data_IF_207548931575
#
_entry.id   IF_207548931575
#
_cell.length_a   1.000
_cell.length_b   1.000
_cell.length_c   1.000
_cell.angle_alpha   90.00
_cell.angle_beta   90.00
_cell.angle_gamma   90.00
#
_symmetry.space_group_name_H-M   'P 1'
#
loop_
_entity.id
_entity.type
_entity.pdbx_description
1 polymer ?
#
# COMPACT_ATOMS: atom_id res chain seq x y z
N UNK A 1 9.95 -23.34 -5.01
CA UNK A 1 9.11 -21.76 -4.60
C UNK A 1 8.68 -21.25 -3.35
N UNK A 2 9.22 -20.79 -2.32
CA UNK A 2 8.69 -20.26 -1.12
C UNK A 2 7.07 -20.49 -1.39
N UNK A 3 6.66 -20.67 -0.18
CA UNK A 3 5.06 -20.86 0.08
C UNK A 3 4.64 -19.72 0.23
N UNK A 4 5.08 -18.35 0.27
CA UNK A 4 4.62 -17.09 0.18
C UNK A 4 4.30 -16.49 -1.06
N UNK A 5 5.61 -17.52 -1.96
CA UNK A 5 5.18 -16.90 -3.83
C UNK A 5 4.55 -17.82 -3.81
N UNK A 6 3.88 -18.99 -3.81
CA UNK A 6 3.27 -20.05 -4.37
C UNK A 6 1.15 -19.21 -4.30
N UNK A 7 1.39 -18.61 -2.87
CA UNK A 7 0.09 -18.14 -2.19
C UNK A 7 -0.31 -17.07 -3.30
N UNK A 8 0.78 -15.96 -3.14
CA UNK A 8 0.48 -14.84 -4.02
C UNK A 8 0.71 -14.71 -5.23
N UNK A 9 1.09 -15.69 -5.89
CA UNK A 9 0.86 -15.66 -7.73
C UNK A 9 -0.56 -16.90 -7.66
N UNK A 10 -1.39 -17.27 -7.02
CA UNK A 10 -3.04 -17.92 -6.88
C UNK A 10 -3.24 -16.59 -6.58
N UNK A 11 -2.91 -15.56 -5.47
CA UNK A 11 -3.74 -14.60 -5.03
C UNK A 11 -4.96 -15.04 -4.12
N UNK A 12 -4.17 -15.98 -3.05
CA UNK A 12 -4.95 -16.50 -1.93
C UNK A 12 -4.41 -15.24 -0.76
N UNK A 13 -4.92 -14.28 -1.30
CA UNK A 13 -4.10 -12.85 -0.43
C UNK A 13 -5.32 -13.25 1.31
N UNK A 14 -5.99 -14.05 1.53
CA UNK A 14 -6.47 -13.98 3.11
C UNK A 14 -5.23 -15.05 3.54
N UNK A 15 -5.18 -16.10 2.84
CA UNK A 15 -4.33 -17.10 3.43
C UNK A 15 -2.66 -16.80 3.44
N UNK A 16 -2.51 -15.95 2.75
CA UNK A 16 -0.90 -15.30 2.57
C UNK A 16 -0.86 -14.46 3.80
N UNK A 17 -1.74 -13.96 4.31
CA UNK A 17 -1.92 -12.62 4.75
C UNK A 17 -1.49 -12.98 6.01
N UNK A 18 -2.58 -14.57 6.41
CA UNK A 18 -2.66 -15.33 7.66
C UNK A 18 -1.52 -15.71 8.22
N UNK A 19 -0.67 -16.41 7.10
CA UNK A 19 0.52 -16.92 7.36
C UNK A 19 1.69 -15.87 7.73
N UNK A 20 1.81 -14.52 6.73
CA UNK A 20 2.77 -13.18 6.92
C UNK A 20 2.66 -12.60 8.19
N UNK A 21 1.47 -12.46 8.89
CA UNK A 21 0.71 -12.52 9.97
C UNK A 21 1.29 -12.68 11.44
N UNK A 22 1.53 -14.08 10.90
CA UNK A 22 1.91 -15.36 12.14
C UNK A 22 3.27 -15.09 12.02
N UNK A 23 3.94 -15.03 10.97
CA UNK A 23 5.64 -14.87 10.71
C UNK A 23 6.15 -14.08 11.09
N UNK A 24 5.18 -12.83 11.34
CA UNK A 24 5.50 -11.35 11.59
C UNK A 24 5.35 -11.16 13.45
N UNK A 25 4.57 -12.17 13.87
CA UNK A 25 4.31 -12.05 15.26
C UNK A 25 5.52 -12.70 15.76
N UNK A 26 5.80 -14.23 15.24
CA UNK A 26 7.13 -14.92 15.59
C UNK A 26 8.66 -14.26 15.70
N UNK A 27 8.44 -13.47 14.39
CA UNK A 27 9.84 -12.40 14.63
C UNK A 27 9.63 -11.80 15.58
N UNK A 28 8.46 -10.96 15.57
CA UNK A 28 8.17 -9.68 17.16
C UNK A 28 8.69 -10.29 18.27
N UNK A 29 8.22 -11.41 18.36
CA UNK A 29 7.88 -12.32 19.62
C UNK A 29 9.51 -13.29 19.94
N UNK A 30 10.60 -12.89 19.14
CA UNK A 30 11.53 -13.55 18.76
C UNK A 30 12.80 -12.52 20.07
N UNK A 31 12.85 -12.85 21.24
CA UNK A 31 13.71 -12.41 21.93
C UNK A 31 15.45 -12.05 21.56
N UNK A 32 15.82 -12.99 20.39
CA UNK A 32 17.42 -13.54 20.21
C UNK A 32 17.42 -12.18 18.54
N UNK A 33 16.25 -11.87 18.70
CA UNK A 33 16.28 -10.75 16.95
C UNK A 33 16.44 -9.03 18.11
N UNK A 34 17.38 -8.39 17.50
CA UNK A 34 17.74 -7.17 17.98
C UNK A 34 16.19 -6.47 17.73
N UNK A 35 15.81 -5.81 18.19
CA UNK A 35 14.89 -4.31 18.22
C UNK A 35 14.52 -3.48 16.61
N UNK A 36 16.11 -3.23 16.12
CA UNK A 36 16.07 -2.28 15.37
C UNK A 36 16.82 -3.09 14.10
N UNK A 37 16.75 -4.78 14.57
CA UNK A 37 16.74 -5.85 13.41
C UNK A 37 15.39 -6.37 12.49
N UNK A 38 14.49 -6.01 13.62
CA UNK A 38 13.16 -6.88 13.19
C UNK A 38 12.72 -6.49 11.94
N UNK A 39 12.84 -5.48 11.54
CA UNK A 39 12.24 -5.21 9.98
C UNK A 39 13.13 -5.73 9.12
N UNK A 40 14.73 -5.57 8.97
CA UNK A 40 15.19 -6.11 8.54
C UNK A 40 15.14 -7.64 8.12
N UNK A 41 14.75 -8.60 9.22
CA UNK A 41 13.96 -9.93 9.30
C UNK A 41 13.05 -10.17 8.45
N UNK A 42 12.03 -9.32 9.02
CA UNK A 42 10.71 -9.55 8.12
C UNK A 42 11.31 -8.78 6.49
N UNK A 43 11.53 -8.18 6.50
CA UNK A 43 12.10 -7.98 4.73
C UNK A 43 12.69 -8.84 4.26
N UNK A 44 13.76 -9.89 4.86
CA UNK A 44 14.58 -10.81 4.05
C UNK A 44 13.74 -11.99 4.06
N UNK A 45 12.88 -12.42 4.80
CA UNK A 45 11.87 -13.53 4.96
C UNK A 45 10.70 -13.69 4.49
N UNK A 46 10.46 -12.43 4.15
CA UNK A 46 8.87 -12.49 3.20
C UNK A 46 9.13 -11.46 2.09
N UNK A 47 9.06 -10.01 2.30
CA UNK A 47 8.93 -9.09 1.22
C UNK A 47 9.73 -9.34 0.42
N UNK A 48 11.58 -9.31 0.79
CA UNK A 48 12.11 -9.36 -0.71
C UNK A 48 12.03 -10.57 -1.77
N UNK A 49 11.13 -11.53 -1.23
CA UNK A 49 10.54 -12.86 -1.82
C UNK A 49 9.59 -12.34 -2.63
N UNK A 50 8.40 -11.16 -2.12
CA UNK A 50 7.52 -10.93 -2.89
C UNK A 50 7.97 -9.62 -3.88
N UNK A 51 8.78 -9.17 -3.33
CA UNK A 51 9.21 -7.72 -4.46
C UNK A 51 10.14 -8.09 -5.78
N UNK A 52 11.03 -9.03 -5.05
CA UNK A 52 11.66 -9.36 -6.25
C UNK A 52 11.08 -10.68 -7.43
N UNK A 53 9.48 -11.17 -7.20
CA UNK A 53 8.36 -11.54 -8.19
C UNK A 53 7.60 -10.51 -8.73
N UNK A 54 7.52 -9.29 -8.10
CA UNK A 54 6.16 -8.66 -8.77
C UNK A 54 6.98 -7.30 -8.98
N UNK A 55 8.04 -6.89 -8.40
CA UNK A 55 8.36 -5.06 -8.24
C UNK A 55 7.73 -4.51 -8.35
N UNK A 56 7.09 -4.02 -7.09
CA UNK A 56 6.29 -2.71 -7.13
C UNK A 56 6.17 -1.50 -7.54
N UNK A 57 7.64 -1.24 -7.79
CA UNK A 57 8.03 0.58 -8.03
C UNK A 57 7.79 0.01 -9.37
N UNK A 58 8.64 -0.63 -10.13
CA UNK A 58 8.46 -0.77 -11.95
C UNK A 58 6.79 -0.98 -12.49
N UNK A 59 6.44 -1.74 -11.38
CA UNK A 59 4.82 -1.70 -11.74
C UNK A 59 3.81 -0.36 -11.44
N UNK A 60 4.13 0.02 -10.65
CA UNK A 60 3.50 1.09 -10.37
C UNK A 60 3.80 2.74 -11.31
N UNK A 61 4.65 2.40 -11.97
CA UNK A 61 4.99 3.17 -13.52
C UNK A 61 3.88 3.38 -14.82
N UNK A 62 3.07 2.15 -14.58
CA UNK A 62 2.22 1.90 -15.49
C UNK A 62 0.73 1.66 -14.96
N UNK A 63 0.74 2.18 -13.43
CA UNK A 63 -0.37 1.90 -12.35
C UNK A 63 -1.36 1.93 -13.08
N UNK A 64 -2.13 3.11 -14.16
CA UNK A 64 -3.57 3.09 -14.91
C UNK A 64 -3.57 1.84 -16.14
N UNK A 65 -2.43 1.26 -16.17
CA UNK A 65 -2.80 0.06 -17.09
C UNK A 65 -2.65 -1.16 -16.25
N UNK A 66 -2.16 -1.00 -15.44
CA UNK A 66 -2.41 -2.64 -14.49
C UNK A 66 -4.11 -2.97 -14.66
N UNK A 67 -4.36 -4.66 -14.83
CA UNK A 67 -5.68 -4.81 -14.05
C UNK A 67 -5.82 -4.62 -13.25
N UNK A 68 -6.66 -5.20 -12.66
CA UNK A 68 -7.34 -5.02 -10.96
C UNK A 68 -6.82 -5.87 -10.09
N UNK A 69 -6.43 -7.09 -10.78
CA UNK A 69 -5.35 -8.43 -9.92
C UNK A 69 -4.23 -7.62 -9.83
N UNK A 70 -3.21 -7.20 -10.33
CA UNK A 70 -2.11 -6.21 -10.27
C UNK A 70 -2.20 -5.21 -9.26
N UNK A 71 -3.11 -4.80 -9.73
CA UNK A 71 -3.28 -3.30 -8.51
C UNK A 71 -3.69 -4.17 -7.31
N UNK A 72 -4.26 -4.79 -6.93
CA UNK A 72 -4.93 -5.92 -5.95
C UNK A 72 -3.60 -6.73 -5.25
N UNK A 73 -2.78 -6.98 -6.28
CA UNK A 73 -1.01 -7.86 -5.54
C UNK A 73 0.05 -6.11 -5.28
N UNK A 74 -0.23 -5.41 -6.20
CA UNK A 74 0.37 -4.11 -5.94
C UNK A 74 -0.39 -4.07 -4.61
N UNK A 75 -1.20 -3.69 -4.19
CA UNK A 75 -1.82 -3.43 -2.51
C UNK A 75 -1.53 -3.93 -1.32
N UNK A 76 -1.33 -5.71 -1.86
CA UNK A 76 -1.02 -6.19 -0.54
C UNK A 76 0.37 -5.96 -0.28
N UNK A 77 1.56 -5.90 -1.25
CA UNK A 77 2.90 -6.13 -1.00
C UNK A 77 3.12 -4.96 -0.40
N UNK A 78 2.77 -3.19 -0.83
CA UNK A 78 2.52 -2.39 -0.25
C UNK A 78 2.21 -1.98 1.35
N UNK A 79 0.78 -2.82 1.78
CA UNK A 79 0.66 -3.15 2.67
C UNK A 79 1.47 -4.47 3.83
N UNK A 80 1.96 -4.99 3.40
CA UNK A 80 3.36 -5.97 3.84
C UNK A 80 4.28 -5.42 4.05
N UNK A 81 5.01 -4.33 3.38
CA UNK A 81 6.14 -3.28 3.96
C UNK A 81 5.69 -2.59 4.83
N UNK A 82 4.43 -1.86 4.65
CA UNK A 82 3.90 -1.09 5.91
C UNK A 82 3.89 -1.62 7.04
N UNK A 83 3.56 -2.86 7.65
CA UNK A 83 3.22 -3.78 8.18
C UNK A 83 4.81 -3.59 8.88
N UNK A 84 5.44 -4.36 8.23
CA UNK A 84 6.83 -4.55 8.43
C UNK A 84 7.86 -3.96 8.85
N UNK A 85 7.38 -2.04 8.59
CA UNK A 85 8.05 -0.72 9.13
C UNK A 85 7.07 -0.30 10.39
N UNK A 86 6.17 -1.31 10.88
CA UNK A 86 5.69 -0.71 12.34
C UNK A 86 4.53 0.63 11.67
N UNK A 87 4.40 1.26 9.96
CA UNK A 87 3.50 1.91 10.01
C UNK A 87 1.89 1.83 10.63
N UNK A 88 1.33 2.75 11.30
CA UNK A 88 0.37 2.84 12.04
C UNK A 88 -0.70 2.86 10.93
N UNK A 89 -2.23 2.51 11.16
CA UNK A 89 -3.14 2.40 10.56
C UNK A 89 -3.65 3.89 10.38
N UNK A 90 -3.88 4.62 11.27
CA UNK A 90 -3.74 5.86 11.76
C UNK A 90 -3.78 6.83 10.29
N UNK A 91 -2.06 6.73 10.61
CA UNK A 91 -0.95 7.36 9.08
C UNK A 91 -1.81 6.89 7.99
N UNK A 92 -2.33 5.75 7.65
CA UNK A 92 -2.70 5.53 6.43
C UNK A 92 -4.26 5.97 5.80
N UNK A 93 -5.01 5.56 7.21
CA UNK A 93 -6.05 6.23 7.17
C UNK A 93 -6.45 7.85 7.11
N UNK A 94 -5.59 8.54 7.78
CA UNK A 94 -5.50 10.04 7.13
C UNK A 94 -5.70 10.48 5.32
N UNK A 95 -4.70 9.50 4.93
CA UNK A 95 -4.37 9.62 3.14
C UNK A 95 -5.87 9.08 2.97
N UNK A 96 -5.99 7.96 3.39
CA UNK A 96 -7.69 7.51 2.59
C UNK A 96 -8.72 8.26 2.94
N UNK A 97 -9.12 9.11 4.19
CA UNK A 97 -10.19 9.40 4.33
C UNK A 97 -9.90 10.87 3.91
N UNK A 98 -8.93 11.26 3.21
CA UNK A 98 -8.47 12.96 2.13
C UNK A 98 -8.86 11.77 1.05
N UNK A 99 -8.52 10.52 0.03
CA UNK A 99 -9.00 10.41 -1.16
C UNK A 99 -10.66 10.32 -0.80
N UNK A 100 -10.80 10.22 0.21
CA UNK A 100 -12.46 9.43 -0.07
C UNK A 100 -13.62 10.58 -0.08
N UNK A 101 -12.80 11.82 0.83
CA UNK A 101 -13.55 12.97 -0.14
C UNK A 101 -13.47 13.95 -0.94
N UNK A 102 -11.79 13.52 -2.19
CA UNK A 102 -12.22 13.52 -3.10
C UNK A 102 -13.01 12.60 -4.29
N UNK A 103 -12.71 11.28 -4.20
CA UNK A 103 -13.68 9.98 -4.59
C UNK A 103 -15.26 10.88 -4.42
N UNK A 104 -15.71 11.26 -3.21
CA UNK A 104 -16.72 11.86 -3.60
C UNK A 104 -17.07 12.80 -4.15
N UNK A 105 -16.36 13.93 -3.96
CA UNK A 105 -16.46 15.43 -4.52
C UNK A 105 -16.56 14.62 -6.17
N UNK A 106 -16.09 14.13 -6.81
CA UNK A 106 -16.38 13.39 -8.13
C UNK A 106 -17.03 12.72 -8.45
N UNK A 107 -17.93 11.83 -7.63
CA UNK A 107 -19.40 10.93 -7.66
C UNK A 107 -20.44 12.01 -7.30
N UNK A 108 -20.15 13.43 -6.71
CA UNK A 108 -21.15 14.39 -6.37
C UNK A 108 -21.66 15.47 -7.33
N UNK A 109 -20.36 15.55 -8.14
CA UNK A 109 -19.84 16.61 -9.38
C UNK A 109 -20.87 16.18 -10.80
N UNK A 110 -21.84 17.07 -10.81
CA UNK A 110 -22.43 17.20 -12.58
C UNK A 110 -21.23 17.40 -13.23
N UNK A 111 -21.11 16.99 -13.90
CA UNK A 111 -19.99 16.35 -15.40
C UNK A 111 -19.40 18.52 -15.03
N UNK A 112 -18.20 18.45 -14.75
CA UNK A 112 -17.91 19.62 -15.52
C UNK A 112 -16.52 20.22 -14.43
N UNK A 113 -16.43 19.97 -13.10
CA UNK A 113 -15.96 20.52 -12.30
C UNK A 113 -14.61 20.16 -11.81
N UNK A 114 -13.17 20.87 -12.20
CA UNK A 114 -11.86 19.96 -12.18
C UNK A 114 -11.62 19.81 -10.46
N UNK A 115 -10.71 18.80 -10.24
CA UNK A 115 -10.40 17.98 -9.14
C UNK A 115 -8.92 18.36 -8.90
N UNK A 116 -8.50 18.81 -9.85
CA UNK A 116 -6.78 19.29 -9.29
C UNK A 116 -6.35 19.97 -8.47
N UNK A 117 -7.29 20.68 -7.62
CA UNK A 117 -7.17 21.27 -6.99
C UNK A 117 -6.74 20.12 -5.36
N UNK A 118 -7.72 19.62 -5.20
CA UNK A 118 -7.82 18.06 -4.51
C UNK A 118 -6.35 17.29 -4.39
N UNK A 119 -6.22 16.65 -5.82
CA UNK A 119 -5.21 16.12 -6.37
C UNK A 119 -4.36 16.67 -5.58
N UNK A 120 -4.03 17.83 -6.29
CA UNK A 120 -2.75 18.90 -5.76
C UNK A 120 -2.51 18.92 -4.07
N UNK A 121 -3.39 18.58 -3.50
CA UNK A 121 -3.51 18.44 -1.85
C UNK A 121 -3.11 17.10 -1.49
N UNK A 122 -3.84 16.31 -2.46
CA UNK A 122 -2.92 14.95 -2.12
C UNK A 122 -1.31 14.81 -2.09
N UNK A 123 -1.35 15.35 -2.98
CA UNK A 123 -0.30 15.31 -3.28
C UNK A 123 0.87 15.85 -2.06
N UNK A 124 1.26 17.31 -2.15
CA UNK A 124 1.82 17.77 -0.84
C UNK A 124 1.32 16.94 0.71
N UNK A 125 0.04 16.76 1.03
CA UNK A 125 0.10 16.18 2.20
C UNK A 125 0.82 14.89 2.38
N UNK A 126 0.21 14.06 1.38
CA UNK A 126 1.77 12.99 0.89
C UNK A 126 3.60 12.78 1.51
N UNK A 127 3.76 14.30 0.77
CA UNK A 127 4.83 14.41 1.27
C UNK A 127 5.20 15.31 2.21
N UNK A 128 4.37 15.40 3.15
CA UNK A 128 4.32 16.53 4.94
C UNK A 128 4.53 14.86 5.77
N UNK A 129 3.81 14.00 5.41
CA UNK A 129 3.14 12.91 5.79
C UNK A 129 4.44 11.95 5.69
N UNK A 130 5.10 11.78 4.62
CA UNK A 130 6.18 11.01 4.48
C UNK A 130 7.38 12.14 5.63
N UNK A 131 7.70 13.17 5.31
CA UNK A 131 9.01 13.90 6.20
C UNK A 131 8.65 13.75 7.75
N UNK A 132 7.41 13.37 8.20
CA UNK A 132 7.14 13.30 9.86
C UNK A 132 7.11 11.48 9.90
N UNK A 133 6.85 10.67 8.97
CA UNK A 133 6.92 9.31 8.96
C UNK A 133 7.56 8.82 7.93
N UNK A 134 8.47 8.25 8.29
CA UNK A 134 9.68 7.67 7.05
C UNK A 134 9.14 5.97 6.98
N UNK A 135 8.04 5.38 7.44
CA UNK A 135 7.42 4.25 7.52
C UNK A 135 6.55 4.21 6.48
N UNK A 136 6.15 5.45 6.16
CA UNK A 136 5.31 5.57 5.12
C UNK A 136 5.67 5.92 3.70
N UNK A 137 6.80 5.41 3.41
CA UNK A 137 7.61 5.23 2.01
C UNK A 137 6.77 4.53 1.23
N UNK A 138 6.92 2.82 1.67
CA UNK A 138 6.58 2.24 0.23
C UNK A 138 5.09 2.82 0.00
N UNK A 139 4.13 3.23 0.44
CA UNK A 139 2.87 3.30 0.37
C UNK A 139 3.53 4.75 -0.46
N UNK A 140 4.02 5.83 -0.31
CA UNK A 140 4.65 7.10 -0.67
C UNK A 140 4.94 6.85 -1.88
N UNK A 141 6.08 5.91 -2.42
CA UNK A 141 6.86 5.97 -3.66
C UNK A 141 5.69 5.46 -4.91
N UNK A 142 4.76 4.52 -4.49
CA UNK A 142 3.63 4.02 -5.08
C UNK A 142 3.06 4.87 -5.47
N UNK A 143 2.27 5.71 -4.67
CA UNK A 143 0.92 6.40 -4.74
C UNK A 143 1.46 7.85 -5.30
N UNK A 144 2.70 8.47 -5.19
CA UNK A 144 3.08 9.37 -5.72
C UNK A 144 3.39 9.29 -7.62
N UNK A 145 3.73 8.10 -8.16
CA UNK A 145 3.62 7.53 -9.53
C UNK A 145 2.30 7.99 -9.93
N UNK A 146 2.05 6.85 -9.39
CA UNK A 146 0.30 6.77 -9.62
C UNK A 146 -0.53 8.46 -10.03
N UNK A 147 -0.27 9.24 -8.54
CA UNK A 147 -0.78 10.55 -8.75
C UNK A 147 -0.17 11.63 -9.78
N UNK A 148 1.44 11.24 -10.14
CA UNK A 148 1.71 12.37 -11.23
C UNK A 148 1.04 12.46 -12.10
N UNK A 149 0.00 10.90 -12.69
CA UNK A 149 -0.23 10.22 -13.67
C UNK A 149 -2.03 10.64 -14.25
N UNK A 150 -2.58 10.94 -12.49
CA UNK A 150 -3.72 10.96 -12.84
C UNK A 150 -4.71 12.32 -13.97
N UNK A 151 -4.99 11.99 -15.20
CA UNK A 151 -5.57 12.65 -16.07
C UNK A 151 -7.10 13.08 -15.98
N UNK A 152 -7.70 11.65 -15.42
CA UNK A 152 -9.36 11.94 -15.22
C UNK A 152 -9.78 11.22 -14.30
N UNK A 153 -11.27 11.42 -14.19
CA UNK A 153 -11.70 11.00 -12.85
C UNK A 153 -11.95 9.58 -12.39
N UNK A 154 -11.99 8.50 -13.61
CA UNK A 154 -11.91 7.56 -13.63
C UNK A 154 -10.78 6.62 -13.22
N UNK A 155 -9.69 7.47 -13.49
CA UNK A 155 -8.18 7.05 -12.81
C UNK A 155 -7.98 7.31 -11.55
N UNK A 156 -8.57 8.65 -10.67
CA UNK A 156 -8.46 9.17 -9.53
C UNK A 156 -9.45 7.34 -8.63
N UNK A 157 -10.50 6.91 -9.51
CA UNK A 157 -11.17 5.70 -8.63
C UNK A 157 -10.61 4.52 -8.49
N UNK A 158 -9.39 4.29 -9.37
CA UNK A 158 -8.58 3.09 -9.32
C UNK A 158 -7.73 3.27 -8.01
N UNK A 159 -6.79 4.87 -7.92
CA UNK A 159 -5.84 5.16 -6.65
C UNK A 159 -6.75 5.16 -5.63
N UNK A 160 -8.29 5.46 -5.42
CA UNK A 160 -9.10 5.50 -4.04
C UNK A 160 -9.27 3.74 -4.01
N UNK A 161 -9.46 2.53 -5.08
CA UNK A 161 -9.62 1.29 -4.88
C UNK A 161 -8.44 0.95 -3.85
N UNK A 162 -7.70 1.43 -4.60
CA UNK A 162 -5.86 1.19 -4.30
C UNK A 162 -5.50 1.20 -2.61
N UNK A 163 -6.08 2.21 -2.34
CA UNK A 163 -5.86 2.65 -0.96
C UNK A 163 -7.13 1.92 -0.12
N UNK A 164 -8.06 1.56 -0.36
CA UNK A 164 -8.85 0.84 0.22
C UNK A 164 -8.67 -0.37 0.08
N UNK A 165 -7.82 -1.35 -0.68
CA UNK A 165 -7.05 -2.44 -0.46
C UNK A 165 -5.75 -2.52 0.48
N UNK A 166 -5.26 -1.03 -0.04
CA UNK A 166 -4.08 -1.21 1.30
C UNK A 166 -4.20 -1.55 2.74
N UNK A 167 -5.15 -0.23 3.27
CA UNK A 167 -5.95 -0.33 4.45
C UNK A 167 -6.33 -1.97 4.83
N UNK A 168 -7.25 -2.51 4.23
CA UNK A 168 -7.52 -3.67 4.21
C UNK A 168 -6.55 -4.65 4.39
N UNK A 169 -5.86 -4.77 3.42
CA UNK A 169 -4.41 -5.94 3.95
C UNK A 169 -3.70 -5.52 4.87
N UNK A 170 -3.79 -3.64 5.08
CA UNK A 170 -2.50 -3.78 6.08
C UNK A 170 -3.22 -3.93 8.08
N UNK A 171 -4.86 -4.43 7.71
CA UNK A 171 -5.86 -4.65 9.02
C UNK A 171 -4.94 -5.99 8.79
N UNK A 172 -5.65 -7.07 7.83
CA UNK A 172 -5.26 -8.07 7.91
C UNK A 172 -4.07 -9.04 8.68
N UNK A 173 -2.87 -8.08 8.41
CA UNK A 173 -1.85 -8.79 8.52
C UNK A 173 -1.01 -8.07 9.95
N UNK A 174 -2.17 -7.86 10.79
CA UNK A 174 -2.31 -7.20 12.18
C UNK A 174 -1.35 -6.09 12.24
N UNK A 175 -1.66 -4.93 11.73
CA UNK A 175 -1.27 -3.44 11.55
C UNK A 175 -2.24 -2.49 12.19
N UNK A 176 -1.38 -1.93 13.29
CA UNK A 176 -2.50 -1.29 14.22
C UNK A 176 -2.65 0.40 13.68
#
# INVERSE_FOLDING_TARGET
MSEFVELFEKGDFVELGLEIYNEFKRIDKDKRIPRNKKYETKYNTVIKKLTEKYDPVRKSEDFFKLNDWDINKLSFIIATDSVARSLKTSQIRRILNMSTAIYRKIKEQKSGQSVTREITKLSYTLAYTLGRHKELEPLARVLNKAVSKLNDEKDYVKVHDFLQAVVAYHKLLGGD
#
